data_IF_417936268782
#
_entry.id   IF_417936268782
#
_cell.length_a   1.000
_cell.length_b   1.000
_cell.length_c   1.000
_cell.angle_alpha   90.00
_cell.angle_beta   90.00
_cell.angle_gamma   90.00
#
_symmetry.space_group_name_H-M   'P 1'
#
loop_
_entity.id
_entity.type
_entity.pdbx_description
1 polymer ?
#
# COMPACT_ATOMS: atom_id res chain seq x y z
N UNK A 1 8.44 -7.83 7.36
CA UNK A 1 7.92 -8.72 6.86
C UNK A 1 8.20 -10.49 7.18
N UNK A 2 6.88 -11.01 7.01
CA UNK A 2 6.89 -12.15 7.64
C UNK A 2 7.91 -13.15 6.86
N UNK A 3 8.43 -13.12 5.67
CA UNK A 3 9.10 -13.96 4.70
C UNK A 3 10.59 -13.16 4.89
N UNK A 4 11.43 -13.62 4.73
CA UNK A 4 12.68 -13.02 4.80
C UNK A 4 13.64 -13.58 3.56
N UNK A 5 13.99 -13.37 2.27
CA UNK A 5 14.82 -14.02 1.28
C UNK A 5 15.85 -13.03 1.05
N UNK A 6 17.17 -13.54 1.10
CA UNK A 6 18.44 -12.52 1.26
C UNK A 6 19.35 -13.35 0.50
N UNK A 7 19.52 -13.27 -0.98
CA UNK A 7 20.47 -14.43 -1.37
C UNK A 7 21.67 -13.72 -0.82
N UNK A 8 22.87 -14.60 -0.42
CA UNK A 8 24.65 -14.03 -0.23
C UNK A 8 25.26 -12.93 -0.62
N UNK A 9 24.84 -13.07 -1.98
CA UNK A 9 24.99 -11.83 -2.86
C UNK A 9 24.12 -10.60 -3.46
N UNK A 10 23.19 -10.61 -2.92
CA UNK A 10 21.68 -9.46 -3.22
C UNK A 10 22.43 -8.18 -2.98
N UNK A 11 22.27 -7.56 -3.87
CA UNK A 11 22.58 -6.40 -4.69
C UNK A 11 21.26 -5.24 -4.63
N UNK A 12 20.42 -5.78 -4.40
CA UNK A 12 18.95 -5.31 -4.51
C UNK A 12 18.14 -5.42 -3.36
N UNK A 13 17.53 -4.45 -2.40
CA UNK A 13 16.98 -4.82 -1.17
C UNK A 13 15.11 -4.51 -1.78
N UNK A 14 14.68 -5.29 -1.40
CA UNK A 14 12.99 -5.01 -1.48
C UNK A 14 12.59 -5.31 -0.23
N UNK A 15 12.00 -4.68 0.64
CA UNK A 15 11.52 -4.67 1.90
C UNK A 15 10.25 -3.87 2.33
N UNK A 16 10.03 -3.78 3.76
CA UNK A 16 9.35 -2.98 4.53
C UNK A 16 10.04 -1.95 5.22
N UNK A 17 9.29 -0.86 5.81
CA UNK A 17 10.73 0.14 6.26
C UNK A 17 11.00 -0.20 7.55
N UNK A 18 10.39 -1.13 8.18
CA UNK A 18 10.37 -1.99 9.30
C UNK A 18 11.90 -2.73 8.75
N UNK A 19 11.66 -3.77 8.43
CA UNK A 19 13.11 -4.64 7.53
C UNK A 19 14.04 -3.79 6.76
N UNK A 20 14.14 -2.74 6.32
CA UNK A 20 15.26 -2.04 5.40
C UNK A 20 16.51 -1.93 6.32
N UNK A 21 17.74 -2.39 5.47
CA UNK A 21 19.45 -2.61 6.53
C UNK A 21 19.52 -1.43 6.29
N UNK A 22 20.05 -0.92 7.33
CA UNK A 22 20.38 0.60 8.28
C UNK A 22 21.90 0.86 8.39
N UNK A 23 22.77 -0.49 8.04
CA UNK A 23 24.21 -0.78 8.34
C UNK A 23 24.94 -0.87 7.02
N UNK A 24 24.06 -0.56 6.31
CA UNK A 24 24.96 -1.09 4.76
C UNK A 24 24.82 0.20 4.03
N UNK A 25 25.67 0.52 3.00
CA UNK A 25 26.00 1.80 2.42
C UNK A 25 25.54 1.24 0.66
N UNK A 26 24.69 1.96 0.44
CA UNK A 26 23.78 1.61 -0.51
C UNK A 26 23.72 3.05 -1.14
N UNK A 27 24.53 3.32 -2.75
CA UNK A 27 24.44 3.61 -3.94
C UNK A 27 23.09 4.44 -3.99
N UNK A 28 21.71 3.58 -3.75
CA UNK A 28 20.57 4.20 -4.36
C UNK A 28 19.56 3.89 -2.92
N UNK A 29 18.97 4.95 -2.01
CA UNK A 29 17.82 4.65 -1.42
C UNK A 29 16.57 4.94 -1.76
N UNK A 30 15.59 4.37 -1.65
CA UNK A 30 14.15 4.93 -1.82
C UNK A 30 13.20 4.23 -0.47
N UNK A 31 12.58 5.65 -0.15
CA UNK A 31 11.79 5.10 0.75
C UNK A 31 10.10 5.20 0.28
N UNK A 32 9.40 4.53 0.04
CA UNK A 32 7.76 5.37 -0.23
C UNK A 32 7.14 5.64 0.85
N UNK A 33 5.72 6.24 0.77
CA UNK A 33 4.65 6.68 1.53
C UNK A 33 5.39 7.14 2.62
N UNK A 34 6.43 8.01 2.46
CA UNK A 34 6.89 8.74 3.69
C UNK A 34 6.14 9.73 4.30
N UNK A 35 4.99 10.30 3.59
CA UNK A 35 3.98 10.87 4.59
C UNK A 35 3.31 9.97 6.03
N UNK A 36 3.78 8.53 5.76
CA UNK A 36 3.73 7.86 7.06
C UNK A 36 4.25 8.18 8.57
N UNK A 37 5.18 9.36 8.38
CA UNK A 37 6.16 9.85 9.30
C UNK A 37 5.28 10.13 10.31
N UNK A 38 3.81 10.59 9.94
CA UNK A 38 2.76 11.12 10.79
C UNK A 38 1.81 10.41 11.61
N UNK A 39 1.43 8.57 10.89
CA UNK A 39 0.81 7.42 11.75
C UNK A 39 1.67 7.70 13.23
N UNK A 40 0.55 7.23 13.72
CA UNK A 40 0.77 7.07 15.57
C UNK A 40 1.55 5.87 16.04
N UNK A 41 1.60 4.85 14.94
CA UNK A 41 2.07 3.41 15.08
C UNK A 41 3.22 3.00 15.01
N UNK A 42 3.17 3.47 13.40
CA UNK A 42 4.85 3.03 12.71
C UNK A 42 5.41 4.76 12.09
N UNK A 43 5.02 5.88 12.40
CA UNK A 43 5.48 7.05 12.36
C UNK A 43 6.92 7.26 12.93
N UNK A 44 7.53 6.51 13.91
CA UNK A 44 8.85 7.01 14.21
C UNK A 44 9.72 6.09 13.59
N UNK A 45 9.16 4.71 12.69
CA UNK A 45 9.93 4.01 12.03
C UNK A 45 10.46 4.94 10.80
N UNK A 46 9.48 5.43 10.10
CA UNK A 46 9.53 6.40 9.08
C UNK A 46 10.55 7.69 9.21
N UNK A 47 9.98 8.48 10.09
CA UNK A 47 11.22 9.28 10.49
C UNK A 47 12.45 8.87 11.11
N UNK A 48 12.70 7.88 11.20
CA UNK A 48 14.31 7.62 11.32
C UNK A 48 14.86 6.79 9.74
N UNK A 49 14.12 6.73 9.44
CA UNK A 49 14.21 6.15 7.74
C UNK A 49 14.77 8.15 7.22
N UNK A 50 13.88 8.73 7.29
CA UNK A 50 13.52 10.29 7.07
C UNK A 50 14.85 10.68 7.26
N UNK A 51 15.13 10.75 8.53
CA UNK A 51 16.50 11.71 9.06
C UNK A 51 17.97 10.71 8.98
N UNK A 52 17.74 9.67 9.08
CA UNK A 52 19.41 8.72 9.16
C UNK A 52 19.83 7.51 7.96
N UNK A 53 18.70 7.43 7.10
CA UNK A 53 19.14 7.37 5.74
C UNK A 53 19.28 7.94 4.34
N UNK A 54 20.42 7.57 3.67
CA UNK A 54 21.01 7.95 2.88
C UNK A 54 21.43 7.20 1.91
N UNK A 55 21.46 7.07 0.52
CA UNK A 55 22.11 6.66 -0.50
C UNK A 55 23.75 7.76 -0.93
N UNK A 56 24.85 7.02 -1.40
CA UNK A 56 25.62 7.86 -1.68
C UNK A 56 25.74 8.64 -3.12
N UNK A 57 24.49 7.84 -3.93
CA UNK A 57 24.68 8.98 -5.21
C UNK A 57 22.63 9.26 -5.28
N UNK A 58 22.05 8.51 -4.31
CA UNK A 58 20.56 9.09 -4.47
C UNK A 58 19.84 8.81 -3.56
N UNK A 59 19.17 9.74 -3.02
CA UNK A 59 17.89 9.42 -2.14
C UNK A 59 16.72 9.78 -2.23
N UNK A 60 15.73 8.92 -2.54
CA UNK A 60 14.53 9.31 -3.45
C UNK A 60 13.56 9.19 -1.81
N UNK A 61 12.81 9.76 -2.10
CA UNK A 61 11.43 9.96 -0.45
C UNK A 61 10.49 10.48 -1.54
N UNK A 62 9.41 9.02 -1.67
CA UNK A 62 8.13 9.20 -2.05
C UNK A 62 7.03 9.25 -1.47
N UNK A 63 5.93 10.29 -1.82
CA UNK A 63 4.72 10.63 -0.86
C UNK A 63 3.79 11.40 -1.67
N UNK A 64 2.82 11.67 -0.53
CA UNK A 64 1.64 12.52 -0.73
C UNK A 64 2.12 14.32 -0.79
N UNK A 65 1.79 15.20 -0.88
CA UNK A 65 2.25 16.77 -0.86
C UNK A 65 1.99 17.05 0.74
N UNK A 66 1.31 16.43 1.30
CA UNK A 66 1.24 16.57 2.90
C UNK A 66 2.43 16.75 3.42
N UNK A 67 3.43 16.38 3.30
CA UNK A 67 4.97 16.26 3.94
C UNK A 67 5.95 17.20 3.52
N UNK A 68 5.45 18.01 2.36
CA UNK A 68 6.77 18.36 1.88
C UNK A 68 6.73 19.98 2.61
N UNK A 69 6.34 20.07 3.11
CA UNK A 69 6.33 21.22 4.12
C UNK A 69 7.69 20.89 4.88
N UNK A 70 7.66 19.59 5.64
CA UNK A 70 8.49 19.38 6.89
C UNK A 70 9.80 18.73 6.17
N UNK A 71 10.04 18.10 5.33
CA UNK A 71 10.87 17.76 4.20
C UNK A 71 11.27 19.14 3.64
N UNK A 72 10.88 20.76 3.40
CA UNK A 72 11.89 21.63 2.88
C UNK A 72 12.36 22.08 4.30
N UNK A 73 11.70 21.86 5.63
CA UNK A 73 12.53 22.30 6.74
C UNK A 73 13.77 21.69 7.68
N UNK A 74 13.75 19.83 6.85
CA UNK A 74 15.19 19.28 7.17
C UNK A 74 15.96 19.50 6.56
N UNK A 75 16.21 19.65 5.02
CA UNK A 75 17.21 19.84 4.30
C UNK A 75 16.85 21.22 3.18
N UNK A 76 17.86 21.78 2.94
CA UNK A 76 18.31 22.41 2.30
C UNK A 76 18.06 22.35 0.18
N UNK A 77 18.52 20.78 0.31
CA UNK A 77 18.75 20.39 -0.95
C UNK A 77 18.11 19.42 -1.38
N UNK A 78 16.95 19.60 -1.29
CA UNK A 78 15.82 18.87 -2.15
C UNK A 78 15.13 19.22 -3.46
N UNK A 79 15.38 18.52 -4.33
CA UNK A 79 14.85 18.52 -5.67
C UNK A 79 12.81 17.98 -5.51
N UNK A 80 11.80 18.23 -5.78
CA UNK A 80 10.31 17.97 -5.65
C UNK A 80 9.78 18.15 -6.81
N UNK A 81 9.95 16.52 -7.41
CA UNK A 81 9.17 16.19 -8.51
C UNK A 81 7.39 15.72 -8.39
N UNK A 82 7.01 16.69 -9.10
CA UNK A 82 5.40 16.38 -8.73
C UNK A 82 4.96 15.81 -9.72
N UNK A 83 4.23 14.60 -9.59
CA UNK A 83 3.70 13.79 -10.72
C UNK A 83 1.74 13.78 -10.26
N UNK A 84 1.02 14.35 -11.38
CA UNK A 84 -0.13 14.06 -11.42
C UNK A 84 -0.65 12.95 -11.49
N UNK A 85 -2.23 12.98 -10.89
CA UNK A 85 -2.97 11.11 -10.79
C UNK A 85 -3.31 10.53 -11.95
N UNK A 86 -2.57 9.78 -12.61
CA UNK A 86 -2.55 8.79 -13.97
C UNK A 86 -4.28 8.81 -14.54
N UNK A 87 -5.09 8.49 -13.29
CA UNK A 87 -6.69 8.36 -13.10
C UNK A 87 -7.45 9.26 -12.15
N UNK A 88 -8.40 9.38 -12.85
CA UNK A 88 -9.21 11.03 -12.36
C UNK A 88 -9.71 10.25 -10.63
N UNK A 89 -9.68 10.73 -9.61
CA UNK A 89 -10.50 10.27 -8.75
C UNK A 89 -12.04 11.08 -8.43
N UNK A 90 -12.83 10.54 -8.64
CA UNK A 90 -14.02 11.53 -8.73
C UNK A 90 -15.32 10.76 -7.75
N UNK A 91 -15.77 11.61 -7.02
CA UNK A 91 -16.47 11.15 -5.97
C UNK A 91 -18.05 10.98 -6.68
N UNK A 92 -18.56 9.88 -6.54
CA UNK A 92 -19.98 9.55 -6.97
C UNK A 92 -21.17 9.32 -5.92
N UNK A 93 -20.64 9.90 -4.53
CA UNK A 93 -21.88 9.49 -3.77
C UNK A 93 -22.46 8.78 -2.95
N UNK A 94 -22.73 8.64 -2.30
CA UNK A 94 -23.53 7.30 -1.27
C UNK A 94 -23.75 6.51 -1.93
N UNK A 95 -23.80 4.94 -2.02
CA UNK A 95 -24.83 3.81 -2.97
C UNK A 95 -25.20 2.77 -1.71
N UNK A 96 -25.88 2.34 -1.98
CA UNK A 96 -26.61 0.37 -1.37
C UNK A 96 -25.28 -0.20 -1.41
N UNK A 97 -25.11 -1.00 -0.81
CA UNK A 97 -23.95 -2.57 -1.38
C UNK A 97 -25.08 -3.25 -2.54
N UNK A 98 -26.26 -3.18 -2.49
CA UNK A 98 -27.29 -4.02 -3.66
C UNK A 98 -27.07 -3.26 -4.85
N UNK A 99 -26.62 -1.74 -4.95
CA UNK A 99 -26.57 -0.93 -6.03
C UNK A 99 -24.96 -1.05 -6.44
N UNK A 100 -24.00 -1.38 -6.03
CA UNK A 100 -23.06 -1.24 -6.60
C UNK A 100 -22.59 -1.82 -7.92
N UNK A 101 -21.62 -1.27 -8.61
CA UNK A 101 -21.03 -1.95 -10.03
C UNK A 101 -20.82 -3.00 -9.72
N UNK A 102 -20.21 -4.12 -10.71
CA UNK A 102 -19.43 -4.93 -11.18
C UNK A 102 -18.06 -4.58 -11.28
N UNK A 103 -17.13 -5.65 -10.84
CA UNK A 103 -16.03 -4.78 -11.16
C UNK A 103 -15.72 -3.52 -9.78
N UNK A 104 -15.91 -3.83 -8.82
CA UNK A 104 -16.02 -2.92 -7.75
C UNK A 104 -15.22 -3.69 -6.11
N UNK A 105 -14.09 -2.66 -5.90
CA UNK A 105 -13.07 -2.62 -4.71
C UNK A 105 -13.95 -2.30 -3.67
N UNK A 106 -14.61 -2.73 -2.43
CA UNK A 106 -14.48 -2.10 -1.56
C UNK A 106 -13.49 -2.36 -0.43
N UNK A 107 -13.23 -1.13 0.41
CA UNK A 107 -12.25 -0.84 1.45
C UNK A 107 -13.19 -1.28 2.75
N UNK A 108 -12.57 -2.10 3.72
CA UNK A 108 -13.26 -2.09 5.35
C UNK A 108 -12.17 -1.63 6.23
N UNK A 109 -12.25 -0.58 7.56
CA UNK A 109 -11.43 -1.15 8.04
C UNK A 109 -10.88 -1.75 9.11
N UNK A 110 -12.03 -3.46 9.17
CA UNK A 110 -11.50 -4.24 10.02
C UNK A 110 -12.23 -5.73 10.05
N UNK A 111 -11.13 -6.36 10.09
CA UNK A 111 -11.77 -8.05 9.39
C UNK A 111 -13.08 -8.22 9.52
N UNK A 112 -13.52 -8.12 10.91
CA UNK A 112 -15.40 -7.97 11.07
C UNK A 112 -16.01 -7.34 9.57
N UNK A 113 -15.74 -6.45 9.60
CA UNK A 113 -16.18 -5.81 8.64
C UNK A 113 -15.81 -6.36 6.82
N UNK A 114 -15.01 -6.36 6.87
CA UNK A 114 -14.40 -7.39 5.40
C UNK A 114 -15.32 -8.54 5.20
N UNK A 115 -15.65 -9.68 6.35
CA UNK A 115 -15.84 -10.66 6.22
C UNK A 115 -17.95 -10.54 6.23
N UNK A 116 -18.10 -9.43 7.16
CA UNK A 116 -19.61 -8.74 6.98
C UNK A 116 -20.25 -8.37 5.47
N UNK A 117 -19.67 -7.67 4.97
CA UNK A 117 -19.53 -6.97 3.56
C UNK A 117 -19.54 -8.25 2.58
N UNK A 118 -18.52 -9.32 2.32
CA UNK A 118 -18.61 -10.80 2.06
C UNK A 118 -19.29 -11.31 1.58
N UNK A 119 -20.17 -11.65 2.50
CA UNK A 119 -21.08 -12.55 3.21
C UNK A 119 -22.26 -11.50 2.81
N UNK A 120 -22.68 -10.11 2.64
CA UNK A 120 -23.75 -9.77 2.46
C UNK A 120 -23.69 -9.78 0.89
N UNK A 121 -22.53 -9.64 0.10
CA UNK A 121 -22.66 -9.47 -1.36
C UNK A 121 -22.50 -11.03 -1.77
N UNK A 122 -22.17 -12.06 -0.75
CA UNK A 122 -22.48 -13.69 -1.65
C UNK A 122 -24.40 -13.30 -1.45
N UNK A 123 -24.34 -13.14 -0.49
CA UNK A 123 -26.21 -13.49 -0.44
C UNK A 123 -26.61 -12.40 -1.64
N UNK A 124 -26.51 -11.39 -2.31
CA UNK A 124 -27.40 -10.95 -2.93
C UNK A 124 -26.54 -10.27 -4.76
N UNK A 125 -25.36 -10.89 -4.65
CA UNK A 125 -24.30 -10.67 -5.80
C UNK A 125 -23.71 -11.40 -6.08
N UNK A 126 -23.12 -12.67 -5.32
CA UNK A 126 -22.72 -14.44 -6.13
C UNK A 126 -21.39 -14.39 -5.16
N UNK A 127 -20.84 -13.08 -4.85
CA UNK A 127 -19.61 -13.34 -4.12
C UNK A 127 -18.59 -12.48 -4.56
N UNK A 128 -17.50 -12.52 -3.20
CA UNK A 128 -16.56 -11.55 -3.74
C UNK A 128 -15.11 -12.29 -2.96
N UNK A 129 -14.21 -12.31 -3.51
CA UNK A 129 -12.51 -11.94 -3.07
C UNK A 129 -12.65 -11.15 -1.53
N UNK A 130 -11.35 -12.07 -0.66
CA UNK A 130 -11.34 -11.42 0.21
C UNK A 130 -9.67 -10.90 0.52
N UNK A 131 -9.11 -9.83 0.41
CA UNK A 131 -7.93 -9.73 0.41
C UNK A 131 -7.69 -8.93 2.37
N UNK A 132 -6.84 -9.22 3.20
CA UNK A 132 -6.62 -8.71 4.46
C UNK A 132 -4.84 -8.93 4.36
N UNK A 133 -4.90 -8.24 5.43
CA UNK A 133 -3.13 -8.21 6.18
C UNK A 133 -2.68 -9.43 6.49
N UNK A 134 -3.79 -9.97 7.36
CA UNK A 134 -3.80 -11.13 8.00
C UNK A 134 -3.86 -12.81 6.84
N UNK A 135 -3.71 -12.94 6.12
CA UNK A 135 -4.03 -13.73 4.81
C UNK A 135 -2.38 -14.17 4.57
N UNK A 136 -1.63 -15.59 4.87
CA UNK A 136 -0.56 -15.78 4.07
C UNK A 136 -0.91 -15.08 2.70
N UNK A 137 0.45 -14.58 1.87
CA UNK A 137 0.77 -14.08 0.72
C UNK A 137 0.14 -14.75 -0.43
N UNK A 138 0.48 -16.33 -0.31
CA UNK A 138 -0.28 -16.90 -1.24
C UNK A 138 -2.19 -17.18 -1.30
N UNK A 139 -2.20 -17.30 -0.48
CA UNK A 139 -3.92 -16.89 -0.24
C UNK A 139 -4.37 -15.57 -1.00
N UNK A 140 -3.39 -14.40 -0.17
CA UNK A 140 -3.82 -12.99 -0.93
C UNK A 140 -3.94 -12.88 -2.10
N UNK A 141 -2.62 -13.39 -2.79
CA UNK A 141 -2.70 -13.51 -4.35
C UNK A 141 -3.66 -14.21 -5.14
N UNK A 142 -4.12 -15.18 -4.75
CA UNK A 142 -5.16 -16.38 -5.27
C UNK A 142 -6.49 -15.82 -4.95
N UNK A 143 -6.98 -14.77 -3.80
CA UNK A 143 -8.18 -14.01 -4.16
C UNK A 143 -8.13 -12.87 -5.32
N UNK A 144 -7.04 -12.53 -5.12
CA UNK A 144 -7.23 -11.22 -6.31
C UNK A 144 -7.02 -11.44 -7.58
N UNK A 145 -6.55 -12.44 -8.18
CA UNK A 145 -6.39 -13.41 -9.21
C UNK A 145 -7.87 -13.99 -9.55
N UNK A 146 -8.89 -14.49 -8.58
CA UNK A 146 -10.14 -14.83 -8.56
C UNK A 146 -10.70 -13.18 -8.99
N UNK A 147 -10.88 -12.32 -8.57
CA UNK A 147 -11.62 -10.91 -8.89
C UNK A 147 -10.55 -10.47 -10.35
N UNK A 148 -9.29 -10.69 -10.82
CA UNK A 148 -8.81 -10.17 -12.22
C UNK A 148 -9.43 -11.23 -13.54
N UNK A 149 -9.35 -12.06 -12.79
CA UNK A 149 -10.27 -13.24 -14.13
C UNK A 149 -11.44 -13.19 -14.30
N UNK A 150 -12.19 -12.51 -13.48
CA UNK A 150 -13.73 -12.29 -13.16
C UNK A 150 -14.68 -13.16 -12.85
N UNK A 151 -14.14 -14.77 -11.96
CA UNK A 151 -14.55 -15.15 -11.39
C UNK A 151 -15.84 -14.62 -10.21
N UNK A 152 -15.10 -13.13 -9.86
CA UNK A 152 -15.73 -13.11 -8.89
C UNK A 152 -16.39 -10.97 -9.52
N UNK A 153 -16.98 -10.65 -9.33
CA UNK A 153 -17.28 -9.25 -9.73
C UNK A 153 -16.78 -8.20 -8.20
N UNK A 154 -16.85 -8.49 -7.43
CA UNK A 154 -16.70 -7.64 -5.94
C UNK A 154 -15.22 -8.25 -5.21
N UNK A 155 -14.12 -7.28 -4.95
CA UNK A 155 -13.52 -7.50 -3.89
C UNK A 155 -13.26 -6.92 -3.07
N UNK A 156 -13.25 -7.33 -1.51
CA UNK A 156 -13.46 -6.41 -0.24
C UNK A 156 -12.37 -7.07 0.46
N UNK A 157 -11.50 -5.76 1.11
CA UNK A 157 -9.86 -5.33 1.54
C UNK A 157 -10.13 -4.83 2.79
N UNK A 158 -9.03 -4.71 3.51
CA UNK A 158 -8.33 -3.79 4.39
C UNK A 158 -7.36 -3.21 3.55
N UNK A 159 -7.59 -1.87 4.07
CA UNK A 159 -6.66 -0.64 3.29
C UNK A 159 -5.09 -0.67 3.41
N UNK A 160 -4.45 -1.65 4.42
CA UNK A 160 -3.63 -2.01 4.07
C UNK A 160 -2.68 -2.89 2.49
N UNK A 161 -4.11 -3.05 2.05
CA UNK A 161 -4.17 -4.07 0.73
C UNK A 161 -4.48 -3.71 -1.01
N UNK A 162 -4.75 -2.44 -0.49
CA UNK A 162 -5.39 -1.79 -2.04
C UNK A 162 -4.89 -1.33 -2.56
N UNK A 163 -3.64 -1.27 -2.54
CA UNK A 163 -2.72 -0.39 -3.86
C UNK A 163 -1.97 -1.35 -4.18
N UNK A 164 -1.57 -2.48 -4.23
CA UNK A 164 -0.37 -3.31 -5.36
C UNK A 164 -1.01 -4.11 -5.63
N UNK A 165 -2.66 -4.32 -5.70
CA UNK A 165 -3.55 -5.33 -6.57
C UNK A 165 -4.63 -4.66 -7.59
N UNK A 166 -4.91 -3.11 -7.73
CA UNK A 166 -5.66 -2.39 -8.68
C UNK A 166 -5.32 -1.94 -9.69
N UNK A 167 -4.34 -2.48 -10.22
CA UNK A 167 -3.99 -1.62 -11.54
C UNK A 167 -5.16 -2.35 -12.00
N UNK A 168 -5.70 -1.14 -12.28
CA UNK A 168 -6.93 -1.60 -13.89
C UNK A 168 -6.31 -1.31 -14.70
#
# INVERSE_FOLDING_TARGET
>A
GEEKIIPSNAKYFLCTVESMPIDKYLEFVAVDEIQMCADHERGHIFTDRLLNMRGEKLTMLMGSNTIKNIITKLDGDIEFINRDRLSKLTYSGHKKISRINRKTAIIAFSAEEVYAIAELIRRQKGGAAIVMGSLSPKTRNAQVELYQSGDVDFLVATDAVSYTHLTL
#
